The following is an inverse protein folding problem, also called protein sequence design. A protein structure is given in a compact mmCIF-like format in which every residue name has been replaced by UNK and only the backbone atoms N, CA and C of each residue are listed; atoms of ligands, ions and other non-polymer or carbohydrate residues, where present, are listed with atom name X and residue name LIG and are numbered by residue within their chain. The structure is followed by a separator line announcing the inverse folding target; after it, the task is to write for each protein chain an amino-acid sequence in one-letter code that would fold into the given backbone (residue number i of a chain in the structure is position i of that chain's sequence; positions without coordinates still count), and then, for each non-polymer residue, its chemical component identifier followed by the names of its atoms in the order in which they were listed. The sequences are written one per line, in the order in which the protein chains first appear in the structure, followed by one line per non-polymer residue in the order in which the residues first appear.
data_IF_303114843323
#
_entry.id   IF_303114843323
#
_cell.length_a   1.000
_cell.length_b   1.000
_cell.length_c   1.000
_cell.angle_alpha   90.00
_cell.angle_beta   90.00
_cell.angle_gamma   90.00
#
_symmetry.space_group_name_H-M   'P 1'
#
loop_
_entity.id
_entity.type
_entity.pdbx_description
1 polymer ?
#
# COMPACT_ATOMS: atom_id res chain seq x y z
N UNK A 1 9.97 -22.08 -0.56
CA UNK A 1 10.47 -21.52 0.63
C UNK A 1 10.70 -19.92 0.71
N UNK A 2 10.32 -19.23 1.05
CA UNK A 2 10.81 -17.38 0.96
C UNK A 2 12.04 -17.27 1.77
N UNK A 3 13.33 -17.44 1.34
CA UNK A 3 14.71 -17.26 2.37
C UNK A 3 14.27 -16.23 2.77
N UNK A 4 14.70 -16.70 4.18
CA UNK A 4 14.87 -15.98 5.12
C UNK A 4 16.68 -15.66 5.68
N UNK A 5 16.90 -14.68 4.78
CA UNK A 5 18.01 -14.29 4.68
C UNK A 5 18.11 -12.94 5.06
N UNK A 6 18.22 -12.33 6.04
CA UNK A 6 17.72 -11.18 6.77
C UNK A 6 19.31 -9.92 6.17
N UNK A 7 19.09 -9.54 4.96
CA UNK A 7 20.13 -9.02 4.21
C UNK A 7 19.07 -8.80 2.81
N UNK A 8 18.16 -7.79 3.30
CA UNK A 8 18.08 -6.65 1.70
C UNK A 8 17.66 -7.08 0.54
N UNK A 9 16.70 -8.27 0.35
CA UNK A 9 16.09 -7.97 -1.31
C UNK A 9 15.46 -9.57 -1.09
N UNK A 10 14.28 -10.02 -1.33
CA UNK A 10 13.29 -10.99 -1.57
C UNK A 10 12.85 -10.83 -2.40
N UNK A 11 12.94 -12.00 -3.39
CA UNK A 11 12.21 -12.19 -4.59
C UNK A 11 11.93 -13.40 -5.00
N UNK A 12 11.17 -13.07 -5.72
CA UNK A 12 10.14 -14.40 -6.78
C UNK A 12 12.05 -15.53 -7.40
N UNK A 13 12.35 -16.30 -6.76
CA UNK A 13 12.85 -17.64 -7.60
C UNK A 13 12.26 -18.29 -7.36
N UNK A 14 10.99 -18.87 -7.73
CA UNK A 14 9.75 -19.69 -8.70
C UNK A 14 9.45 -19.47 -9.80
N UNK A 15 10.69 -19.29 -10.36
CA UNK A 15 10.18 -19.24 -12.16
C UNK A 15 9.65 -20.22 -12.81
N UNK A 16 8.99 -21.03 -11.85
CA UNK A 16 8.40 -22.50 -12.51
C UNK A 16 6.74 -22.72 -12.42
N UNK A 17 6.53 -22.17 -11.91
CA UNK A 17 4.94 -22.01 -11.79
C UNK A 17 4.00 -20.54 -11.92
N UNK A 18 4.28 -19.83 -11.65
CA UNK A 18 3.66 -18.71 -12.08
C UNK A 18 2.44 -18.27 -11.14
N UNK A 19 2.59 -18.66 -9.86
CA UNK A 19 2.05 -18.84 -8.62
C UNK A 19 2.14 -17.36 -8.09
N UNK A 20 0.55 -17.20 -7.45
CA UNK A 20 0.66 -15.55 -6.14
C UNK A 20 1.54 -16.15 -5.19
N UNK A 21 2.33 -15.50 -4.39
CA UNK A 21 3.33 -14.81 -3.89
C UNK A 21 2.51 -14.24 -2.61
N UNK A 22 3.04 -14.37 -1.54
CA UNK A 22 3.04 -13.36 -0.54
C UNK A 22 4.45 -13.22 -0.07
N UNK A 23 5.10 -11.93 0.15
CA UNK A 23 6.33 -11.31 0.52
C UNK A 23 6.03 -11.25 1.29
N UNK A 24 6.72 -11.07 2.42
CA UNK A 24 6.79 -10.24 3.74
C UNK A 24 8.36 -10.01 4.31
N UNK A 25 9.00 -8.49 4.77
CA UNK A 25 9.98 -8.46 5.21
C UNK A 25 10.14 -8.24 6.10
N UNK A 26 11.00 -7.60 7.20
CA UNK A 26 11.00 -7.71 8.50
C UNK A 26 10.56 -5.81 8.97
N UNK A 27 11.71 -5.53 10.21
CA UNK A 27 11.90 -4.26 10.38
C UNK A 27 12.88 -3.37 9.62
N UNK A 28 13.39 -3.87 9.26
CA UNK A 28 14.89 -3.43 8.79
C UNK A 28 14.02 -2.72 7.11
N UNK A 29 14.91 -1.96 6.66
CA UNK A 29 14.92 -1.88 4.54
C UNK A 29 15.00 -3.04 4.25
N UNK A 30 13.56 -3.41 3.21
CA UNK A 30 13.77 -4.41 2.27
C UNK A 30 13.22 -4.09 0.83
N UNK A 31 13.90 -4.96 0.02
CA UNK A 31 13.03 -4.99 -1.33
C UNK A 31 12.59 -6.09 -1.72
N UNK A 32 11.12 -5.91 -1.67
CA UNK A 32 10.65 -7.00 -2.42
C UNK A 32 10.21 -7.06 -3.73
N UNK A 33 10.20 -8.04 -4.53
CA UNK A 33 10.04 -7.92 -5.85
C UNK A 33 8.95 -9.54 -6.09
N UNK A 34 8.08 -9.14 -6.92
CA UNK A 34 7.19 -10.49 -7.11
C UNK A 34 7.20 -10.46 -8.64
N UNK A 35 6.82 -11.57 -8.94
CA UNK A 35 6.40 -11.99 -10.58
C UNK A 35 5.61 -11.52 -11.42
N UNK A 36 5.15 -12.56 -12.01
CA UNK A 36 3.94 -12.67 -13.14
C UNK A 36 2.50 -12.59 -12.54
N UNK A 37 2.16 -13.01 -11.45
CA UNK A 37 1.09 -13.14 -11.03
C UNK A 37 0.86 -12.41 -10.01
N UNK A 38 -1.09 -12.39 -9.18
CA UNK A 38 -1.49 -11.45 -8.58
C UNK A 38 -0.58 -11.75 -7.04
N UNK A 39 0.62 -11.19 -6.77
CA UNK A 39 0.82 -11.28 -5.60
C UNK A 39 0.55 -10.04 -4.44
N UNK A 40 0.97 -10.40 -2.99
CA UNK A 40 0.97 -9.70 -1.76
C UNK A 40 2.39 -9.42 -1.52
N UNK A 41 2.77 -7.87 -1.44
CA UNK A 41 3.76 -7.71 -0.85
C UNK A 41 3.69 -6.83 0.51
N UNK A 42 4.21 -7.21 1.76
CA UNK A 42 4.09 -6.65 3.16
C UNK A 42 5.38 -6.09 3.04
N UNK A 43 5.86 -4.91 3.15
CA UNK A 43 7.39 -4.39 3.73
C UNK A 43 7.48 -4.59 5.26
N UNK A 44 6.31 -4.27 6.27
CA UNK A 44 6.35 -3.99 7.69
C UNK A 44 7.25 -3.01 7.98
N UNK A 45 8.52 -3.37 8.94
CA UNK A 45 9.09 -1.79 9.68
C UNK A 45 9.75 -1.18 8.78
N UNK A 46 10.28 -0.32 8.37
CA UNK A 46 11.68 0.56 7.23
C UNK A 46 10.96 1.20 6.60
N UNK A 47 12.02 1.34 5.60
CA UNK A 47 11.78 2.20 4.00
C UNK A 47 11.97 0.97 2.67
N UNK A 48 10.69 0.73 2.70
CA UNK A 48 10.74 -0.95 1.58
C UNK A 48 10.94 -0.61 0.01
N UNK A 49 11.22 -1.29 -0.83
CA UNK A 49 11.39 -0.80 -2.34
C UNK A 49 10.13 -2.40 -2.38
N UNK A 50 9.11 -1.85 -3.02
CA UNK A 50 8.19 -2.72 -3.39
C UNK A 50 7.95 -3.13 -5.06
N UNK A 51 7.63 -3.74 -5.38
CA UNK A 51 7.68 -4.07 -7.22
C UNK A 51 6.99 -5.29 -6.98
N UNK A 52 5.73 -5.49 -7.60
CA UNK A 52 4.43 -6.14 -7.86
C UNK A 52 4.89 -6.96 -9.01
N UNK A 53 5.52 -6.27 -9.84
CA UNK A 53 5.30 -6.99 -11.51
C UNK A 53 4.43 -6.98 -12.51
N UNK A 54 4.14 -8.42 -13.19
CA UNK A 54 2.72 -8.32 -13.87
C UNK A 54 1.98 -9.23 -12.83
N UNK A 55 0.40 -8.38 -13.17
CA UNK A 55 -0.64 -8.98 -12.26
C UNK A 55 -1.53 -8.02 -11.65
N UNK A 56 -2.43 -8.37 -10.72
CA UNK A 56 -3.29 -7.54 -9.94
C UNK A 56 -2.17 -7.65 -8.49
N UNK A 57 -1.41 -6.87 -8.20
CA UNK A 57 -0.98 -7.24 -7.17
C UNK A 57 -1.60 -6.43 -5.49
N UNK A 58 -1.40 -7.07 -4.48
CA UNK A 58 -1.33 -5.85 -3.30
C UNK A 58 -0.16 -5.63 -2.54
N UNK A 59 -0.04 -4.21 -2.61
CA UNK A 59 1.03 -3.68 -1.23
C UNK A 59 0.27 -3.16 0.12
N UNK A 60 0.31 -4.25 1.26
CA UNK A 60 -0.47 -4.25 2.58
C UNK A 60 0.43 -3.40 2.96
N UNK A 61 0.09 -2.92 4.04
CA UNK A 61 0.23 -2.08 4.93
C UNK A 61 -0.22 -2.36 6.58
N UNK A 62 0.23 -2.97 7.38
CA UNK A 62 -0.25 -3.42 8.38
C UNK A 62 -0.52 -2.67 9.39
N UNK A 63 0.09 -1.40 9.35
CA UNK A 63 0.28 -0.17 10.93
C UNK A 63 0.35 1.07 9.27
N UNK A 64 0.40 2.03 10.43
CA UNK A 64 0.43 3.31 9.73
C UNK A 64 2.17 4.12 10.37
N UNK A 65 2.52 3.17 10.85
CA UNK A 65 4.31 3.16 11.32
C UNK A 65 5.16 3.01 11.00
N UNK A 66 4.91 1.94 9.92
CA UNK A 66 5.65 1.30 9.42
C UNK A 66 6.65 1.64 8.45
N UNK A 67 6.60 3.43 8.02
CA UNK A 67 8.10 3.62 7.53
C UNK A 67 7.18 4.68 6.06
N UNK A 68 7.87 4.71 5.47
CA UNK A 68 7.36 5.38 3.73
C UNK A 68 8.05 4.60 2.91
N UNK A 69 7.20 3.74 2.31
CA UNK A 69 7.81 2.71 1.32
C UNK A 69 7.57 3.18 0.13
N UNK A 70 8.21 2.60 -1.20
CA UNK A 70 8.62 3.03 -2.21
C UNK A 70 7.96 1.61 -3.04
N UNK A 71 6.71 1.96 -4.00
CA UNK A 71 5.77 0.91 -4.74
C UNK A 71 6.38 1.76 -6.13
N UNK A 72 6.87 0.94 -6.66
CA UNK A 72 7.77 0.85 -7.85
C UNK A 72 7.65 0.90 -9.46
N UNK A 73 5.96 0.37 -9.65
CA UNK A 73 5.53 -0.26 -10.61
C UNK A 73 3.80 0.17 -10.81
N UNK A 74 2.81 0.62 -9.39
CA UNK A 74 1.81 0.09 -9.65
C UNK A 74 0.94 0.84 -10.68
N UNK A 75 0.36 -0.10 -10.82
CA UNK A 75 -0.33 -0.32 -12.27
C UNK A 75 -1.72 -0.50 -11.80
N UNK A 76 -2.88 0.56 -11.85
CA UNK A 76 -3.96 0.69 -11.89
C UNK A 76 -4.56 -0.29 -13.65
N UNK A 77 -4.13 -0.17 -14.53
CA UNK A 77 -4.26 -1.04 -15.32
C UNK A 77 -3.98 -2.55 -15.38
N UNK A 78 -3.44 -2.87 -14.75
CA UNK A 78 -2.91 -4.40 -13.78
C UNK A 78 -4.22 -4.80 -13.15
N UNK A 79 -4.65 -3.94 -12.81
CA UNK A 79 -5.91 -3.99 -10.80
C UNK A 79 -4.94 -3.94 -9.95
N UNK A 80 -4.01 -3.19 -9.50
CA UNK A 80 -3.00 -3.27 -8.51
C UNK A 80 -3.83 -2.49 -7.04
N UNK A 81 -3.68 -3.03 -5.78
CA UNK A 81 -4.34 -2.52 -4.74
C UNK A 81 -3.31 -2.13 -3.73
N UNK A 82 -3.40 -0.96 -3.12
CA UNK A 82 -3.26 -0.84 -1.70
C UNK A 82 -3.92 -1.32 -0.55
N UNK A 83 -3.67 -2.45 0.02
CA UNK A 83 -4.26 -3.04 1.24
C UNK A 83 -4.08 -2.41 2.55
N UNK A 84 -4.94 -1.50 3.09
CA UNK A 84 -5.11 -1.49 4.12
C UNK A 84 -5.70 -2.39 5.57
N UNK A 85 -4.72 -2.53 6.50
CA UNK A 85 -5.10 -3.52 7.46
C UNK A 85 -5.93 -2.72 8.38
N UNK A 86 -7.09 -2.94 8.83
CA UNK A 86 -7.68 -1.53 9.35
C UNK A 86 -7.12 -1.53 10.80
N UNK A 87 -7.06 -2.54 11.60
CA UNK A 87 -7.31 -2.12 12.83
C UNK A 87 -5.34 -1.67 12.95
N UNK A 88 -4.66 -1.50 12.14
CA UNK A 88 -3.30 -0.74 11.80
C UNK A 88 -3.18 0.28 11.95
N UNK A 89 -4.96 1.28 11.53
CA UNK A 89 -5.36 2.92 10.90
C UNK A 89 -6.24 3.02 12.18
N UNK A 90 -6.10 2.71 13.41
CA UNK A 90 -7.18 3.15 14.43
C UNK A 90 -8.69 2.57 14.00
N UNK A 91 -8.92 1.89 13.02
CA UNK A 91 -10.66 1.73 12.71
C UNK A 91 -10.79 2.88 11.74
N UNK A 92 -9.89 4.08 11.30
CA UNK A 92 -10.13 5.18 10.65
C UNK A 92 -10.33 4.81 9.20
N UNK A 93 -9.95 3.35 8.84
CA UNK A 93 -9.76 3.25 7.29
C UNK A 93 -10.98 2.43 7.07
N UNK A 94 -12.39 2.20 6.87
CA UNK A 94 -13.38 1.72 6.54
C UNK A 94 -14.39 1.34 5.47
N UNK A 95 -14.82 -0.18 4.62
CA UNK A 95 -15.27 -0.12 3.78
C UNK A 95 -16.49 0.49 3.17
N UNK A 96 -16.48 0.27 1.70
CA UNK A 96 -17.87 0.99 1.53
C UNK A 96 -19.07 0.34 1.58
N UNK A 97 -18.82 -0.98 2.66
CA UNK A 97 -20.12 -1.48 3.20
C UNK A 97 -20.79 -2.73 2.08
N UNK A 98 -20.04 -2.90 1.23
CA UNK A 98 -20.23 -3.53 -0.26
C UNK A 98 -19.13 -4.84 -0.60
N UNK A 99 -18.03 -3.80 -0.82
CA UNK A 99 -17.13 -4.91 -1.22
C UNK A 99 -15.77 -3.97 0.12
N UNK A 100 -15.10 -5.16 -0.20
CA UNK A 100 -13.58 -4.31 0.44
C UNK A 100 -12.87 -3.45 0.27
N UNK A 101 -13.60 -2.46 -0.68
CA UNK A 101 -12.78 -1.32 -0.91
C UNK A 101 -12.95 -0.51 -0.05
N UNK A 102 -11.94 0.41 -0.27
CA UNK A 102 -12.41 1.88 0.73
C UNK A 102 -13.33 2.28 0.43
N UNK A 103 -13.97 3.19 1.68
CA UNK A 103 -15.29 4.30 1.40
C UNK A 103 -14.73 5.22 1.07
N UNK A 104 -15.52 6.10 -0.02
CA UNK A 104 -15.39 6.92 -1.03
C UNK A 104 -15.30 8.35 0.30
N UNK A 105 -15.76 8.43 1.11
CA UNK A 105 -15.56 9.43 2.08
C UNK A 105 -14.01 9.61 2.68
N UNK A 106 -13.61 7.89 2.56
CA UNK A 106 -12.14 8.06 3.55
C UNK A 106 -11.02 8.74 2.83
N UNK A 107 -11.13 8.76 1.31
CA UNK A 107 -10.31 8.93 0.20
C UNK A 107 -10.51 10.22 -0.25
N UNK A 108 -9.07 10.93 -0.36
CA UNK A 108 -9.10 12.04 -1.15
C UNK A 108 -7.88 12.21 -1.63
N UNK A 109 -7.85 13.60 -3.00
CA UNK A 109 -6.81 13.87 -3.28
C UNK A 109 -6.67 15.15 -3.01
N UNK A 110 -5.15 15.30 -3.01
CA UNK A 110 -4.52 16.66 -2.69
C UNK A 110 -3.13 16.22 -1.76
N UNK A 111 -3.18 17.56 -1.10
CA UNK A 111 -1.50 17.68 -0.55
C UNK A 111 -1.80 17.48 0.65
N UNK A 112 -3.36 17.34 1.41
CA UNK A 112 -3.87 17.21 2.64
C UNK A 112 -5.50 16.55 3.02
N UNK A 113 -5.57 16.14 3.89
CA UNK A 113 -7.14 15.91 4.25
C UNK A 113 -7.70 17.10 3.84
N UNK A 114 -8.90 17.05 3.17
CA UNK A 114 -10.14 18.44 3.36
C UNK A 114 -11.11 17.87 3.60
N UNK A 115 -11.71 16.98 4.68
CA UNK A 115 -12.77 16.63 5.57
C UNK A 115 -12.44 16.37 6.48
N UNK A 116 -13.60 16.00 7.79
CA UNK A 116 -13.04 15.15 8.73
C UNK A 116 -13.38 13.37 8.99
N UNK A 117 -13.51 13.04 7.64
CA UNK A 117 -13.43 11.64 7.27
C UNK A 117 -12.94 10.98 6.29
N UNK A 118 -11.70 12.04 5.70
CA UNK A 118 -10.70 11.36 4.71
C UNK A 118 -9.20 11.42 5.58
N UNK A 119 -9.24 10.20 6.08
CA UNK A 119 -8.33 9.21 6.65
C UNK A 119 -7.05 9.18 5.56
N UNK A 120 -7.24 8.82 4.53
CA UNK A 120 -5.99 8.57 3.44
C UNK A 120 -6.41 9.61 2.17
N UNK A 121 -5.09 10.02 1.64
CA UNK A 121 -4.66 11.63 0.77
C UNK A 121 -4.14 11.26 -0.08
N UNK A 122 -3.90 10.97 -1.39
CA UNK A 122 -3.05 10.89 -2.44
C UNK A 122 -3.05 12.17 -2.92
N UNK A 123 -1.26 12.41 -3.09
CA UNK A 123 -1.27 14.04 -3.32
C UNK A 123 -0.18 13.45 -5.33
N UNK A 124 -1.05 13.78 -5.91
CA UNK A 124 -0.69 13.20 -7.63
C UNK A 124 0.79 14.34 -7.90
N UNK A 125 0.84 14.85 -7.33
CA UNK A 125 2.25 15.95 -7.41
C UNK A 125 3.59 15.21 -7.19
N UNK A 126 3.53 14.97 -5.72
CA UNK A 126 4.53 13.97 -5.39
C UNK A 126 4.69 12.79 -5.27
N UNK A 127 3.24 12.07 -5.37
CA UNK A 127 2.96 10.60 -5.45
C UNK A 127 3.21 9.71 -4.62
N UNK A 128 2.52 10.65 -3.41
CA UNK A 128 2.55 10.34 -1.95
C UNK A 128 1.12 10.07 -1.49
N UNK A 129 1.01 8.59 -0.84
CA UNK A 129 -0.11 8.58 0.15
C UNK A 129 0.31 8.42 1.27
N UNK A 130 -0.51 9.39 1.82
CA UNK A 130 -0.82 10.07 3.40
C UNK A 130 -1.88 9.26 3.94
N UNK A 131 -1.70 8.54 5.46
CA UNK A 131 -2.74 8.30 6.10
C UNK A 131 -2.55 10.02 7.02
N UNK A 132 -4.09 10.10 7.61
CA UNK A 132 -4.50 11.20 8.26
C UNK A 132 -4.81 10.74 9.74
N UNK A 133 -4.40 10.25 10.99
CA UNK A 133 -4.60 9.57 12.25
C UNK A 133 -5.54 10.16 12.90
N UNK A 134 -5.76 11.58 12.86
CA UNK A 134 -7.03 11.68 13.88
C UNK A 134 -8.30 12.47 13.17
N UNK A 135 -8.12 12.41 11.54
CA UNK A 135 -9.46 12.79 10.40
C UNK A 135 -9.98 14.02 11.23
N UNK A 136 -9.31 14.99 11.46
CA UNK A 136 -9.74 16.13 12.04
C UNK A 136 -9.29 17.36 10.65
N UNK A 137 -8.51 16.56 9.83
CA UNK A 137 -8.51 17.85 8.39
C UNK A 137 -7.19 18.02 8.21
N UNK A 138 -6.88 19.13 8.33
CA UNK A 138 -5.47 19.47 8.16
C UNK A 138 -4.36 19.22 9.35
N UNK A 139 -4.71 18.02 9.79
CA UNK A 139 -3.68 17.71 10.97
C UNK A 139 -2.18 17.01 10.60
N UNK A 140 -1.59 16.16 11.67
CA UNK A 140 -0.30 15.71 10.58
C UNK A 140 -0.60 13.96 10.08
N UNK A 141 -0.28 14.82 9.09
CA UNK A 141 -0.46 13.00 8.10
C UNK A 141 0.86 12.56 8.02
N UNK A 142 0.89 11.42 7.92
CA UNK A 142 1.54 10.19 7.95
C UNK A 142 2.26 9.60 6.16
N UNK A 143 3.35 9.80 5.90
CA UNK A 143 3.37 9.31 4.89
C UNK A 143 3.38 7.61 4.63
N UNK A 144 2.51 6.83 4.06
CA UNK A 144 2.64 5.46 3.90
C UNK A 144 3.59 4.99 2.88
N UNK A 145 3.03 5.70 1.50
CA UNK A 145 3.92 4.78 0.25
C UNK A 145 4.51 6.03 -0.81
N UNK A 146 5.70 6.18 -1.24
CA UNK A 146 5.64 6.64 -2.59
C UNK A 146 5.27 5.69 -3.85
N UNK A 147 4.63 6.21 -4.69
CA UNK A 147 4.06 5.95 -5.75
C UNK A 147 5.04 6.63 -6.91
N UNK A 148 4.91 6.39 -8.40
CA UNK A 148 4.70 7.22 -9.69
C UNK A 148 4.06 8.37 -9.28
N UNK A 149 4.67 9.72 -9.73
CA UNK A 149 3.98 11.04 -9.49
C UNK A 149 2.68 10.70 -10.64
N UNK A 150 1.42 11.35 -10.80
CA UNK A 150 0.68 11.97 -11.88
C UNK A 150 -0.53 10.54 -12.36
N UNK A 151 -0.22 9.33 -11.21
CA UNK A 151 -1.59 8.92 -11.05
C UNK A 151 -2.89 9.38 -10.72
N UNK A 152 -4.03 8.66 -11.19
CA UNK A 152 -5.16 9.38 -11.14
C UNK A 152 -6.21 8.67 -10.10
N UNK A 153 -5.29 8.10 -9.00
CA UNK A 153 -6.17 7.26 -7.37
C UNK A 153 -7.26 7.71 -7.35
N UNK A 154 -8.15 6.78 -7.26
CA UNK A 154 -9.52 6.90 -6.32
C UNK A 154 -9.53 5.68 -5.24
N UNK A 155 -10.54 5.91 -4.54
CA UNK A 155 -10.98 5.01 -3.17
C UNK A 155 -10.70 3.60 -4.00
N UNK A 156 -11.38 3.08 -5.31
CA UNK A 156 -11.26 2.00 -5.99
C UNK A 156 -10.03 1.25 -5.90
N UNK A 157 -8.50 2.48 -6.07
CA UNK A 157 -7.35 1.04 -6.16
C UNK A 157 -6.97 0.83 -4.30
N UNK A 158 -7.92 1.53 -3.67
CA UNK A 158 -7.73 0.97 -2.28
C UNK A 158 -8.55 -0.05 -1.32
N UNK A 159 -7.90 -0.91 -0.68
CA UNK A 159 -8.84 -2.09 -0.24
C UNK A 159 -8.81 -2.42 1.47
N UNK A 160 -9.89 -2.53 2.39
CA UNK A 160 -9.97 -2.77 3.64
C UNK A 160 -9.64 -4.49 3.88
N UNK A 161 -8.99 -4.66 5.10
CA UNK A 161 -9.10 -6.11 5.77
C UNK A 161 -8.74 -5.90 7.26
N UNK A 162 -9.45 -7.64 7.67
CA UNK A 162 -9.33 -7.14 9.03
C UNK A 162 -8.97 -8.81 9.70
#
# INVERSE_FOLDING_TARGET
MADSQGLGTITNDDTTTNAPLTLTGDANNNILVGGSANDTLIGLGGKDTLTGGLGADKFRFNSSFDGMDTITDFSRTQGDKIELFGTGFNSLVWTDGVSNTLASTVFSMGASANSWTNSIIYNNSSGIVYFDPDALGSGSQIALAQLSPGLNLTNQDFIVSW
#
